data_IF_483597803146
#
_entry.id   IF_483597803146
#
_cell.length_a   1.000
_cell.length_b   1.000
_cell.length_c   1.000
_cell.angle_alpha   90.00
_cell.angle_beta   90.00
_cell.angle_gamma   90.00
#
_symmetry.space_group_name_H-M   'P 1'
#
loop_
_entity.id
_entity.type
_entity.pdbx_description
1 polymer ?
#
# COMPACT_ATOMS: atom_id res chain seq x y z
N UNK A 1 -23.74 2.06 -4.54
CA UNK A 1 -22.30 1.27 -4.93
C UNK A 1 -21.34 2.45 -4.31
N UNK A 2 -20.41 1.57 -3.28
CA UNK A 2 -19.18 3.32 -3.11
C UNK A 2 -18.84 3.58 -4.04
N UNK A 3 -18.54 4.80 -4.64
CA UNK A 3 -18.46 5.66 -6.05
C UNK A 3 -16.71 6.46 -5.69
N UNK A 4 -15.80 6.07 -4.46
CA UNK A 4 -14.59 6.63 -4.78
C UNK A 4 -14.02 5.66 -3.48
N UNK A 5 -12.14 5.45 -3.48
CA UNK A 5 -11.45 5.78 -2.77
C UNK A 5 -11.09 6.86 -2.20
N UNK A 6 -10.91 6.88 -1.38
CA UNK A 6 -10.24 8.19 -0.23
C UNK A 6 -8.60 7.51 0.61
N UNK A 7 -7.94 8.64 0.74
CA UNK A 7 -6.75 8.40 1.85
C UNK A 7 -7.11 8.48 3.17
N UNK A 8 -6.51 6.96 3.81
CA UNK A 8 -7.18 6.76 5.20
C UNK A 8 -7.20 8.37 6.14
N UNK A 9 -6.74 9.08 5.76
CA UNK A 9 -6.51 10.09 7.03
C UNK A 9 -7.60 11.47 5.92
N UNK A 10 -7.95 11.03 5.12
CA UNK A 10 -9.44 11.96 5.12
C UNK A 10 -10.31 11.26 4.88
N UNK A 11 -10.80 10.27 6.03
CA UNK A 11 -11.97 9.70 6.35
C UNK A 11 -12.49 10.41 7.07
N UNK A 12 -13.44 10.97 7.28
CA UNK A 12 -14.29 11.21 7.96
C UNK A 12 -15.66 10.75 8.77
N UNK A 13 -16.06 9.73 8.29
CA UNK A 13 -16.99 8.69 8.40
C UNK A 13 -16.55 7.15 8.34
N UNK A 14 -15.75 6.83 9.57
CA UNK A 14 -15.46 5.87 9.53
C UNK A 14 -16.05 4.32 9.24
N UNK A 15 -17.43 4.39 9.92
CA UNK A 15 -18.42 3.12 10.17
C UNK A 15 -19.19 2.97 8.64
N UNK A 16 -18.74 3.97 7.74
CA UNK A 16 -19.50 3.95 6.11
C UNK A 16 -18.15 3.46 5.57
N UNK A 17 -17.56 3.00 5.91
CA UNK A 17 -16.32 2.29 4.88
C UNK A 17 -16.79 1.16 5.05
N UNK A 18 -17.01 0.43 3.29
CA UNK A 18 -17.65 -0.94 3.32
C UNK A 18 -16.15 -1.85 2.53
N UNK A 19 -15.24 -0.73 1.66
CA UNK A 19 -13.80 -1.22 1.32
C UNK A 19 -12.86 -1.02 1.85
N UNK A 20 -11.68 -1.57 2.14
CA UNK A 20 -10.22 -1.00 2.15
C UNK A 20 -9.16 -1.33 1.16
N UNK A 21 -8.39 -0.84 0.32
CA UNK A 21 -7.06 -1.09 -0.49
C UNK A 21 -6.20 -0.89 0.31
N UNK A 22 -5.38 -2.06 0.48
CA UNK A 22 -4.18 -2.08 1.50
C UNK A 22 -2.91 -2.45 0.77
N UNK A 23 -2.03 -1.74 0.64
CA UNK A 23 -0.60 -1.34 -0.28
C UNK A 23 0.61 -1.67 0.43
N UNK A 24 1.45 -2.83 0.58
CA UNK A 24 2.19 -3.17 1.08
C UNK A 24 3.88 -2.79 0.45
N UNK A 25 4.75 -2.31 1.02
CA UNK A 25 5.79 -1.95 0.06
C UNK A 25 7.07 -2.79 0.73
N UNK A 26 6.93 -4.20 -0.15
CA UNK A 26 7.75 -5.07 0.94
C UNK A 26 9.68 -4.87 0.38
N UNK A 27 10.43 -5.20 1.01
CA UNK A 27 11.98 -5.79 0.41
C UNK A 27 12.27 -6.91 0.69
N UNK A 28 13.35 -7.67 -0.14
CA UNK A 28 14.53 -8.72 0.13
C UNK A 28 15.02 -8.20 1.77
N UNK A 29 15.41 -9.22 2.88
CA UNK A 29 16.21 -8.94 3.67
C UNK A 29 17.47 -8.66 3.77
N UNK A 30 17.90 -9.48 2.71
CA UNK A 30 19.19 -9.08 2.70
C UNK A 30 19.29 -7.71 1.59
N UNK A 31 21.05 -7.03 1.39
CA UNK A 31 21.08 -5.93 0.83
C UNK A 31 21.78 -7.01 -0.46
N UNK A 32 22.41 -6.02 -1.12
CA UNK A 32 22.99 -5.93 -2.52
C UNK A 32 22.74 -7.95 -3.39
N UNK A 33 21.11 -7.45 -3.51
CA UNK A 33 20.16 -8.91 -3.94
C UNK A 33 19.94 -7.62 -5.67
N UNK A 34 20.00 -6.63 -5.76
CA UNK A 34 20.06 -6.23 -6.62
C UNK A 34 21.13 -5.41 -7.12
N UNK A 35 21.32 -5.43 -8.66
CA UNK A 35 22.57 -5.02 -9.21
C UNK A 35 22.69 -3.50 -8.94
N UNK A 36 21.87 -2.41 -8.79
CA UNK A 36 21.81 -1.36 -8.79
C UNK A 36 20.95 -0.87 -7.58
N UNK A 37 20.84 0.53 -7.16
CA UNK A 37 19.69 0.91 -6.76
C UNK A 37 18.56 0.94 -7.05
N UNK A 38 17.16 0.74 -6.66
CA UNK A 38 15.73 0.84 -7.39
C UNK A 38 14.95 1.53 -6.74
N UNK A 39 14.44 2.30 -7.95
CA UNK A 39 13.63 3.01 -7.86
C UNK A 39 12.05 2.33 -8.27
N UNK A 40 11.06 3.43 -6.99
CA UNK A 40 10.19 2.61 -6.70
C UNK A 40 8.80 3.30 -6.62
N UNK A 41 8.20 3.16 -7.17
CA UNK A 41 6.37 4.03 -6.44
C UNK A 41 5.64 3.29 -5.71
N UNK A 42 5.33 4.07 -4.36
CA UNK A 42 4.51 3.91 -3.16
C UNK A 42 3.70 4.92 -2.37
N UNK A 43 2.55 4.49 -2.34
CA UNK A 43 1.63 5.47 -1.41
C UNK A 43 2.05 6.69 -2.10
N UNK A 44 1.66 6.84 -3.86
CA UNK A 44 1.63 8.26 -4.53
C UNK A 44 3.19 8.78 -4.78
N UNK A 45 4.24 8.59 -3.57
CA UNK A 45 5.47 9.00 -4.08
C UNK A 45 6.30 8.12 -4.99
N UNK A 46 7.19 8.67 -5.70
CA UNK A 46 8.08 7.91 -6.53
C UNK A 46 9.78 8.41 -5.60
N UNK A 47 10.49 7.00 -5.25
CA UNK A 47 11.42 7.18 -4.28
C UNK A 47 12.90 6.58 -5.03
N UNK A 48 13.91 6.53 -5.21
CA UNK A 48 14.97 5.76 -5.34
C UNK A 48 16.18 5.44 -4.08
N UNK A 49 16.09 3.96 -3.87
CA UNK A 49 16.53 3.24 -2.77
C UNK A 49 18.38 3.67 -2.02
N UNK A 50 18.43 3.56 -1.24
CA UNK A 50 19.58 4.04 -0.95
C UNK A 50 20.74 2.79 -0.69
N UNK A 51 19.68 1.91 -0.41
CA UNK A 51 20.36 -0.01 -0.82
C UNK A 51 20.26 -0.48 -2.41
N UNK A 52 20.46 -1.93 -2.39
CA UNK A 52 20.45 -2.52 -3.82
C UNK A 52 19.55 -3.76 -3.26
N UNK A 53 18.37 -3.49 -2.14
CA UNK A 53 17.25 -4.82 -1.79
C UNK A 53 15.84 -4.61 -2.84
N UNK A 54 15.91 -5.38 -3.57
CA UNK A 54 14.44 -5.60 -4.48
C UNK A 54 13.28 -5.29 -3.63
N UNK A 55 13.00 -4.53 -4.07
CA UNK A 55 11.11 -4.24 -3.77
C UNK A 55 10.21 -4.35 -4.34
N UNK A 56 9.47 -4.47 -3.90
CA UNK A 56 7.90 -4.50 -4.33
C UNK A 56 6.80 -4.25 -3.91
N UNK A 57 5.66 -3.23 -4.56
CA UNK A 57 3.95 -2.89 -4.04
C UNK A 57 3.74 -4.22 -3.93
N UNK A 58 2.39 -4.56 -3.03
CA UNK A 58 1.74 -5.42 -3.37
C UNK A 58 0.44 -4.85 -3.05
N UNK A 59 -1.06 -5.17 -3.90
CA UNK A 59 -1.87 -4.23 -2.95
C UNK A 59 -3.24 -5.49 -3.17
N UNK A 60 -3.47 -4.88 -2.23
CA UNK A 60 -5.21 -6.12 -1.64
C UNK A 60 -6.48 -5.06 -1.68
N UNK A 61 -7.69 -5.38 -2.15
CA UNK A 61 -8.69 -5.10 -1.50
C UNK A 61 -9.34 -6.23 -0.74
N UNK A 62 -9.80 -5.72 0.19
CA UNK A 62 -10.83 -5.85 1.53
C UNK A 62 -12.50 -5.59 1.42
N UNK A 63 -13.21 -6.18 1.58
CA UNK A 63 -14.32 -5.81 1.59
C UNK A 63 -14.50 -6.00 3.22
N UNK A 64 -14.97 -4.76 4.28
CA UNK A 64 -15.10 -5.18 5.63
C UNK A 64 -16.67 -5.51 5.63
N UNK A 65 -16.73 -6.51 7.03
CA UNK A 65 -18.17 -6.67 7.25
C UNK A 65 -18.37 -5.89 9.03
N UNK A 66 -18.61 -4.82 8.41
CA UNK A 66 -19.30 -4.43 9.23
C UNK A 66 -21.04 -4.48 9.49
N UNK A 67 -21.00 -5.75 10.02
CA UNK A 67 -22.29 -6.13 10.37
C UNK A 67 -22.25 -7.37 11.65
N UNK A 68 -22.42 -7.01 12.78
CA UNK A 68 -22.77 -7.59 13.62
C UNK A 68 -23.94 -6.69 14.23
N UNK A 69 -25.00 -6.59 14.08
CA UNK A 69 -26.06 -6.13 14.80
C UNK A 69 -25.70 -6.34 16.23
#
# INVERSE_FOLDING_TARGET
>A
APNRYVVASSVTAWPKVITMRVSLLMSTTENNVSSTAQTYTYNGSTDTATDRRVRRTYTSVFTLRNRSK
#
